data_IF_219807104558
#
_entry.id   IF_219807104558
#
_cell.length_a   1.000
_cell.length_b   1.000
_cell.length_c   1.000
_cell.angle_alpha   90.00
_cell.angle_beta   90.00
_cell.angle_gamma   90.00
#
_symmetry.space_group_name_H-M   'P 1'
#
loop_
_entity.id
_entity.type
_entity.pdbx_description
1 polymer ?
#
# COMPACT_ATOMS: atom_id res chain seq x y z
N UNK A 1 9.85 -63.67 5.44
CA UNK A 1 10.10 -62.86 6.01
C UNK A 1 10.40 -61.52 5.36
N UNK A 2 10.04 -60.81 5.83
CA UNK A 2 10.16 -59.19 4.82
C UNK A 2 11.18 -58.46 6.31
N UNK A 3 12.46 -58.66 5.52
CA UNK A 3 13.18 -57.68 6.23
C UNK A 3 13.28 -56.02 6.19
N UNK A 4 13.35 -55.78 7.45
CA UNK A 4 13.35 -54.54 7.89
C UNK A 4 14.63 -53.78 7.18
N UNK A 5 14.25 -52.75 6.30
CA UNK A 5 15.42 -52.10 5.75
C UNK A 5 15.99 -50.84 6.63
N UNK A 6 17.04 -51.48 6.79
CA UNK A 6 17.89 -50.39 8.41
C UNK A 6 17.85 -49.25 7.25
N UNK A 7 18.35 -49.57 6.24
CA UNK A 7 19.31 -47.97 5.44
C UNK A 7 17.78 -46.89 5.13
N UNK A 8 16.62 -47.44 5.09
CA UNK A 8 15.53 -46.54 4.78
C UNK A 8 15.30 -45.95 6.13
N UNK A 9 15.02 -46.81 6.91
CA UNK A 9 14.53 -46.70 8.66
C UNK A 9 15.45 -45.37 8.89
N UNK A 10 16.98 -45.41 8.30
CA UNK A 10 18.17 -44.92 8.96
C UNK A 10 17.71 -43.46 8.35
N UNK A 11 17.88 -43.23 7.07
CA UNK A 11 17.89 -42.33 5.84
C UNK A 11 16.94 -41.46 6.68
N UNK A 12 15.59 -42.18 6.34
CA UNK A 12 14.36 -40.91 7.22
C UNK A 12 14.38 -40.57 8.66
N UNK A 13 15.16 -41.26 9.67
CA UNK A 13 15.71 -40.68 10.52
C UNK A 13 16.63 -39.56 10.47
N UNK A 14 17.24 -39.62 10.21
CA UNK A 14 18.39 -38.44 9.80
C UNK A 14 17.98 -37.42 8.63
N UNK A 15 17.08 -37.57 8.11
CA UNK A 15 16.09 -36.08 7.30
C UNK A 15 14.88 -36.57 8.42
N UNK A 16 14.87 -36.47 9.08
CA UNK A 16 13.77 -35.64 10.15
C UNK A 16 14.68 -35.42 11.12
N UNK A 17 15.74 -35.68 11.56
CA UNK A 17 16.97 -34.82 12.38
C UNK A 17 17.62 -34.01 12.08
N UNK A 18 17.86 -33.63 10.59
CA UNK A 18 18.72 -32.30 9.89
C UNK A 18 17.72 -31.42 10.59
N UNK A 19 18.73 -30.22 10.67
CA UNK A 19 17.36 -28.90 10.69
C UNK A 19 16.82 -28.42 9.50
N UNK A 20 16.09 -28.10 9.75
CA UNK A 20 15.30 -27.53 8.72
C UNK A 20 15.42 -26.22 8.35
N UNK A 21 16.76 -25.59 8.45
CA UNK A 21 17.37 -24.83 8.56
C UNK A 21 17.20 -23.96 7.50
N UNK A 22 16.72 -24.16 6.27
CA UNK A 22 16.29 -23.48 5.27
C UNK A 22 14.97 -22.38 5.58
N UNK A 23 14.76 -21.08 6.01
CA UNK A 23 13.60 -20.16 5.65
C UNK A 23 13.08 -20.53 4.32
N UNK A 24 11.96 -21.40 4.20
CA UNK A 24 11.09 -21.25 3.25
C UNK A 24 11.60 -20.04 1.94
N UNK A 25 11.41 -20.23 0.95
CA UNK A 25 11.59 -18.93 0.10
C UNK A 25 10.64 -17.95 -0.17
N UNK A 26 9.05 -18.70 0.12
CA UNK A 26 8.05 -18.33 0.22
C UNK A 26 7.75 -17.13 1.95
N UNK A 27 8.98 -17.55 3.25
CA UNK A 27 8.84 -17.16 4.21
C UNK A 27 9.91 -15.99 3.96
N UNK A 28 11.00 -16.09 3.64
CA UNK A 28 11.82 -14.98 3.37
C UNK A 28 11.79 -14.08 2.36
N UNK A 29 11.10 -14.34 1.02
CA UNK A 29 10.69 -13.61 0.02
C UNK A 29 9.57 -12.61 0.85
N UNK A 30 8.34 -12.94 1.21
CA UNK A 30 7.28 -12.22 2.57
C UNK A 30 7.98 -11.67 3.38
N UNK A 31 9.18 -12.14 4.13
CA UNK A 31 9.73 -11.02 4.82
C UNK A 31 10.46 -9.72 4.08
N UNK A 32 11.19 -10.14 3.20
CA UNK A 32 11.61 -8.61 2.32
C UNK A 32 10.86 -7.95 1.90
N UNK A 33 9.94 -8.51 1.23
CA UNK A 33 8.49 -7.38 0.80
C UNK A 33 7.78 -6.28 2.20
N UNK A 34 7.63 -7.38 3.44
CA UNK A 34 6.85 -6.59 4.51
C UNK A 34 7.64 -5.36 4.49
N UNK A 35 9.04 -5.36 4.55
CA UNK A 35 10.31 -4.62 4.98
C UNK A 35 10.34 -3.42 3.83
N UNK A 36 10.15 -4.28 3.03
CA UNK A 36 10.55 -2.83 1.91
C UNK A 36 8.88 -2.02 1.76
N UNK A 37 7.46 -2.95 2.44
CA UNK A 37 6.46 -1.88 2.19
C UNK A 37 6.65 -0.84 3.74
N UNK A 38 7.09 -1.74 4.78
CA UNK A 38 7.12 -0.84 5.76
C UNK A 38 8.35 0.65 5.57
N UNK A 39 9.17 0.31 5.03
CA UNK A 39 10.06 1.68 3.98
C UNK A 39 9.55 2.58 3.43
N UNK A 40 8.58 2.34 2.82
CA UNK A 40 7.18 2.93 2.31
C UNK A 40 6.77 4.00 2.92
N UNK A 41 5.93 3.23 3.86
CA UNK A 41 5.17 3.58 4.89
C UNK A 41 5.47 4.10 5.61
N UNK A 42 7.10 4.46 6.18
CA UNK A 42 7.53 5.63 7.18
C UNK A 42 8.03 6.68 5.93
N UNK A 43 8.46 6.41 4.75
CA UNK A 43 8.30 7.56 4.32
C UNK A 43 7.71 8.42 3.69
N UNK A 44 6.48 7.94 3.25
CA UNK A 44 4.94 8.20 3.14
C UNK A 44 4.27 9.22 5.04
N UNK A 45 4.59 8.59 5.84
CA UNK A 45 4.74 9.06 7.21
C UNK A 45 5.27 10.50 7.40
N UNK A 46 6.54 10.05 7.14
CA UNK A 46 7.48 11.67 7.05
C UNK A 46 7.20 12.18 6.19
N UNK A 47 6.39 12.51 5.15
CA UNK A 47 6.45 13.53 4.36
C UNK A 47 5.09 14.07 4.75
N UNK A 48 3.70 13.23 5.05
CA UNK A 48 2.70 13.72 5.43
C UNK A 48 2.84 14.56 7.06
N UNK A 49 3.69 14.37 7.79
CA UNK A 49 3.78 14.54 9.06
C UNK A 49 4.52 16.09 8.78
N UNK A 50 5.57 16.38 7.84
CA UNK A 50 6.01 17.58 7.79
C UNK A 50 4.94 18.69 7.28
N UNK A 51 4.34 18.27 5.97
CA UNK A 51 2.96 18.90 5.61
C UNK A 51 2.26 19.21 6.57
N UNK A 52 1.73 18.37 7.40
CA UNK A 52 0.38 18.66 8.32
C UNK A 52 1.18 19.92 9.44
N UNK A 53 3.01 19.41 9.43
CA UNK A 53 3.29 20.83 10.85
C UNK A 53 3.16 21.65 9.99
N UNK A 54 4.02 21.79 8.78
CA UNK A 54 3.45 22.97 8.24
C UNK A 54 2.35 24.08 8.36
N UNK A 55 1.69 23.05 7.80
CA UNK A 55 -0.18 23.69 7.35
C UNK A 55 -0.84 24.23 9.07
N UNK A 56 -0.31 23.56 10.40
CA UNK A 56 -0.65 23.92 11.51
C UNK A 56 0.16 25.10 11.84
N UNK A 57 1.15 25.12 11.44
CA UNK A 57 1.81 26.40 11.88
C UNK A 57 1.17 27.75 11.05
N UNK A 58 1.01 27.89 9.70
CA UNK A 58 0.43 28.66 8.43
C UNK A 58 -0.94 28.81 9.96
N UNK A 59 -1.95 28.11 9.86
CA UNK A 59 -3.12 27.95 10.57
C UNK A 59 -3.03 29.06 12.21
N UNK A 60 -2.08 28.74 12.57
CA UNK A 60 -2.10 29.29 13.71
C UNK A 60 -1.64 30.36 14.34
N UNK A 61 -0.56 30.71 13.40
CA UNK A 61 -0.17 32.67 12.85
C UNK A 61 -1.21 33.22 12.60
N UNK A 62 -2.35 32.95 11.33
CA UNK A 62 -3.17 33.01 10.79
C UNK A 62 -4.39 33.66 11.72
N UNK A 63 -4.36 32.70 12.81
CA UNK A 63 -5.33 33.16 14.09
C UNK A 63 -4.59 34.11 15.12
N UNK A 64 -3.17 34.05 15.29
CA UNK A 64 -2.38 34.83 15.92
C UNK A 64 -2.68 36.16 15.40
N UNK A 65 -2.31 36.79 13.78
CA UNK A 65 -2.16 37.62 13.29
C UNK A 65 -3.76 38.36 13.52
N UNK A 66 -4.87 37.80 13.29
CA UNK A 66 -6.14 38.01 13.42
C UNK A 66 -6.42 38.71 14.79
N UNK A 67 -6.25 37.95 16.05
CA UNK A 67 -6.25 37.95 17.28
C UNK A 67 -5.56 39.61 17.78
N UNK A 68 -4.48 39.41 17.38
CA UNK A 68 -3.82 40.99 17.57
C UNK A 68 -4.66 42.19 16.54
N UNK A 69 -5.23 41.72 15.28
CA UNK A 69 -5.69 42.89 14.86
C UNK A 69 -6.90 43.21 15.18
N UNK A 70 -7.65 42.19 15.72
CA UNK A 70 -9.11 42.33 16.97
C UNK A 70 -8.75 43.48 18.17
N UNK A 71 -7.65 42.98 18.61
CA UNK A 71 -7.20 43.31 19.69
C UNK A 71 -6.86 45.03 19.86
N UNK A 72 -6.34 45.64 18.59
CA UNK A 72 -5.80 46.49 17.92
C UNK A 72 -6.84 47.38 17.36
N UNK A 73 -8.08 46.99 16.77
CA UNK A 73 -9.29 47.36 16.48
C UNK A 73 -9.84 48.61 17.24
N UNK A 74 -10.16 49.76 16.66
CA UNK A 74 -10.50 50.95 17.32
C UNK A 74 -12.31 50.74 17.19
N UNK A 75 -12.97 50.42 16.75
CA UNK A 75 -14.33 49.82 16.32
C UNK A 75 -14.32 48.34 16.62
N UNK A 76 -15.89 47.61 17.30
CA UNK A 76 -15.84 46.28 17.29
C UNK A 76 -16.39 46.11 15.27
N UNK A 77 -16.56 47.26 14.55
CA UNK A 77 -17.07 47.00 13.61
C UNK A 77 -15.61 45.84 12.60
N UNK A 78 -14.74 46.39 13.43
CA UNK A 78 -13.33 46.21 12.41
C UNK A 78 -12.38 45.09 13.13
N UNK A 79 -13.11 45.22 14.48
CA UNK A 79 -12.78 43.75 14.99
C UNK A 79 -13.48 42.49 14.14
N UNK A 80 -14.87 42.54 14.00
CA UNK A 80 -15.42 41.95 13.21
C UNK A 80 -14.62 41.77 11.84
N UNK A 81 -14.55 42.73 11.34
CA UNK A 81 -13.81 42.15 10.02
C UNK A 81 -12.21 41.34 10.09
N UNK A 82 -11.38 41.72 10.77
CA UNK A 82 -10.66 40.70 11.14
C UNK A 82 -11.07 39.47 11.50
N UNK A 83 -12.00 39.11 12.39
CA UNK A 83 -12.40 38.09 12.47
C UNK A 83 -12.41 37.15 11.20
N UNK A 84 -14.21 37.96 10.67
CA UNK A 84 -14.02 37.36 8.97
C UNK A 84 -12.97 36.91 7.90
N UNK A 85 -12.11 37.95 7.72
CA UNK A 85 -11.20 37.79 7.17
C UNK A 85 -10.48 36.25 7.49
N UNK A 86 -10.17 35.98 8.73
CA UNK A 86 -9.49 35.08 9.40
C UNK A 86 -10.56 33.69 8.95
N UNK A 87 -11.66 34.04 9.17
CA UNK A 87 -12.83 32.99 8.73
C UNK A 87 -12.69 32.41 8.01
N UNK A 88 -12.50 33.24 6.87
CA UNK A 88 -12.58 32.50 5.07
C UNK A 88 -11.27 32.35 5.30
N UNK A 89 -10.18 32.63 5.47
CA UNK A 89 -8.67 31.97 5.02
C UNK A 89 -8.90 30.38 5.76
N UNK A 90 -9.31 30.52 7.15
CA UNK A 90 -9.46 29.33 7.82
C UNK A 90 -10.17 28.08 7.22
N UNK A 91 -11.44 28.32 6.73
CA UNK A 91 -12.28 27.42 5.62
C UNK A 91 -11.39 26.91 4.83
N UNK A 92 -10.33 27.78 3.82
CA UNK A 92 -9.90 26.95 2.90
C UNK A 92 -8.56 26.20 3.42
N UNK A 93 -8.10 26.45 4.33
CA UNK A 93 -6.81 25.75 5.07
C UNK A 93 -7.57 24.57 5.63
N UNK A 94 -8.66 24.26 6.29
CA UNK A 94 -9.16 23.30 6.56
C UNK A 94 -9.27 22.21 5.24
N UNK A 95 -10.04 23.01 4.25
CA UNK A 95 -10.26 22.27 3.03
C UNK A 95 -9.19 21.67 2.55
N UNK A 96 -8.15 22.58 2.23
CA UNK A 96 -6.96 22.00 2.19
C UNK A 96 -6.43 20.57 2.92
N UNK A 97 -6.56 21.10 4.02
CA UNK A 97 -6.21 19.62 5.14
C UNK A 97 -6.39 18.48 4.80
N UNK A 98 -8.03 18.52 4.42
CA UNK A 98 -9.13 17.21 4.58
C UNK A 98 -8.46 16.55 3.20
N UNK A 99 -7.93 17.29 1.85
CA UNK A 99 -7.76 16.99 1.18
C UNK A 99 -6.24 16.17 1.00
N UNK A 100 -5.42 17.08 1.48
CA UNK A 100 -4.07 15.98 2.52
C UNK A 100 -3.93 14.85 2.72
N UNK A 101 -4.83 14.79 4.07
CA UNK A 101 -4.89 13.78 4.63
C UNK A 101 -5.59 12.67 3.77
N UNK A 102 -7.01 12.94 2.84
CA UNK A 102 -7.50 11.83 1.75
C UNK A 102 -6.36 10.87 1.22
N UNK A 103 -4.98 12.28 0.66
CA UNK A 103 -4.25 11.52 -0.54
C UNK A 103 -3.28 10.71 0.52
N UNK A 104 -2.88 11.19 1.68
CA UNK A 104 -1.80 10.01 2.26
C UNK A 104 -3.04 9.02 2.82
N UNK A 105 -4.25 8.56 3.11
CA UNK A 105 -4.71 7.86 3.57
C UNK A 105 -4.72 6.90 2.46
N UNK A 106 -4.97 7.32 0.80
CA UNK A 106 -5.10 6.29 -0.39
C UNK A 106 -3.44 5.63 -0.57
N UNK A 107 -2.15 6.60 -0.21
CA UNK A 107 -0.88 6.06 -0.02
C UNK A 107 -0.76 5.14 1.18
N UNK A 108 -1.18 5.01 1.81
CA UNK A 108 -1.20 3.95 3.48
C UNK A 108 -1.79 2.96 2.86
N UNK A 109 -2.96 3.09 2.39
CA UNK A 109 -3.61 1.74 2.08
C UNK A 109 -3.44 1.41 1.28
N UNK A 110 -2.60 2.06 -0.38
CA UNK A 110 -1.69 1.24 -1.69
C UNK A 110 -0.61 0.46 -0.40
N UNK A 111 -0.27 0.55 -0.19
CA UNK A 111 1.17 -0.09 0.73
C UNK A 111 0.65 -1.07 1.36
N UNK A 112 0.27 -1.40 1.95
CA UNK A 112 -0.64 -2.03 3.22
C UNK A 112 -1.50 -3.46 1.97
N UNK A 113 -1.74 -2.68 1.18
CA UNK A 113 -2.75 -4.19 -0.13
C UNK A 113 -1.95 -5.43 -0.33
N UNK A 114 -1.90 -6.49 0.10
CA UNK A 114 -1.62 -7.80 -0.34
C UNK A 114 -0.99 -7.74 -2.30
N UNK A 115 0.13 -7.96 -2.11
CA UNK A 115 0.36 -7.86 -3.33
C UNK A 115 -0.16 -8.94 -3.87
N UNK A 116 -0.79 -9.46 -5.34
CA UNK A 116 -1.70 -10.39 -5.91
C UNK A 116 -0.75 -11.30 -5.85
N UNK A 117 -0.50 -12.65 -5.12
CA UNK A 117 -0.09 -13.85 -4.83
C UNK A 117 -0.35 -14.51 -6.58
N UNK A 118 0.97 -14.45 -7.51
CA UNK A 118 0.38 -14.91 -8.81
C UNK A 118 0.24 -16.64 -8.26
N UNK A 119 -0.75 -17.29 -8.97
CA UNK A 119 -0.71 -18.72 -9.13
C UNK A 119 0.00 -19.17 -9.34
N UNK A 120 0.89 -20.03 -8.94
CA UNK A 120 1.98 -21.27 -9.26
C UNK A 120 1.35 -21.53 -10.88
N UNK A 121 2.09 -21.60 -11.90
CA UNK A 121 1.92 -22.24 -13.32
C UNK A 121 0.90 -23.18 -13.35
N UNK A 122 -0.22 -22.72 -13.91
CA UNK A 122 -1.13 -23.51 -14.74
C UNK A 122 -0.17 -24.19 -15.52
N UNK A 123 0.82 -25.59 -15.36
CA UNK A 123 0.79 -26.48 -15.89
C UNK A 123 -0.86 -27.01 -16.59
N UNK A 124 -0.64 -26.73 -18.04
CA UNK A 124 -1.75 -27.27 -18.78
C UNK A 124 -0.86 -27.94 -19.24
N UNK A 125 -1.27 -29.25 -18.70
CA UNK A 125 -1.16 -30.48 -19.51
C UNK A 125 -2.19 -30.63 -20.60
N UNK A 126 -0.93 -30.27 -22.12
CA UNK A 126 -1.44 -30.88 -23.52
C UNK A 126 -1.08 -32.28 -23.57
N UNK A 127 -2.80 -32.88 -23.14
CA UNK A 127 -2.75 -34.55 -23.22
C UNK A 127 -3.15 -34.52 -24.86
N UNK A 128 -2.39 -35.34 -25.50
CA UNK A 128 -2.04 -35.17 -27.34
C UNK A 128 -3.00 -36.29 -27.76
N UNK A 129 -3.15 -36.13 -29.42
CA UNK A 129 -3.14 -37.02 -30.16
C UNK A 129 -5.22 -36.88 -30.34
N UNK A 130 -5.89 -36.89 -31.65
CA UNK A 130 -6.17 -37.34 -32.94
C UNK A 130 -6.78 -37.04 -33.76
N UNK A 131 -7.13 -37.47 -35.23
CA UNK A 131 -6.26 -36.98 -36.37
C UNK A 131 -6.91 -36.22 -36.82
N UNK A 132 -6.21 -35.20 -38.37
CA UNK A 132 -6.38 -34.72 -39.56
C UNK A 132 -7.58 -35.87 -40.24
N UNK A 133 -8.60 -35.04 -40.61
CA UNK A 133 -9.24 -35.99 -42.18
C UNK A 133 -9.61 -34.36 -42.44
N UNK A 134 -8.37 -33.80 -43.72
CA UNK A 134 -8.65 -33.29 -44.77
C UNK A 134 -10.00 -33.95 -45.63
N UNK A 135 -10.99 -33.04 -46.28
CA UNK A 135 -10.49 -32.77 -47.75
C UNK A 135 -11.99 -31.94 -48.26
N UNK A 136 -12.28 -30.76 -49.07
CA UNK A 136 -12.80 -30.41 -49.72
C UNK A 136 -13.08 -29.00 -49.81
N UNK A 137 -12.52 -27.85 -50.32
CA UNK A 137 -12.88 -26.88 -51.44
C UNK A 137 -14.41 -26.47 -51.26
N UNK A 138 -14.42 -25.08 -51.39
CA UNK A 138 -14.83 -23.96 -51.70
C UNK A 138 -16.12 -24.01 -52.75
N UNK A 139 -17.21 -23.03 -53.04
CA UNK A 139 -17.03 -21.51 -52.84
C UNK A 139 -17.91 -21.03 -52.51
N UNK A 140 -17.83 -19.64 -52.31
CA UNK A 140 -18.47 -18.12 -52.34
C UNK A 140 -20.44 -18.00 -53.26
N UNK A 141 -21.05 -16.98 -52.98
CA UNK A 141 -21.97 -16.53 -53.72
C UNK A 141 -22.59 -16.10 -52.62
N UNK A 142 -23.83 -14.75 -52.42
CA UNK A 142 -23.40 -13.45 -52.76
C UNK A 142 -24.24 -12.45 -52.25
#
# INVERSE_FOLDING_TARGET
MNGWNWNEQFETLQRSLLPTSAVPEVVARNACQFWQSQEKLLAAMETFSRGWFERRHRGTRAALEASERMCQADTPVEALRAYQEWLTGASERLIADGLACQREWMTFGSVLAPSPTSPAGSDQVQDGGRPERELSDHPKAA
#
